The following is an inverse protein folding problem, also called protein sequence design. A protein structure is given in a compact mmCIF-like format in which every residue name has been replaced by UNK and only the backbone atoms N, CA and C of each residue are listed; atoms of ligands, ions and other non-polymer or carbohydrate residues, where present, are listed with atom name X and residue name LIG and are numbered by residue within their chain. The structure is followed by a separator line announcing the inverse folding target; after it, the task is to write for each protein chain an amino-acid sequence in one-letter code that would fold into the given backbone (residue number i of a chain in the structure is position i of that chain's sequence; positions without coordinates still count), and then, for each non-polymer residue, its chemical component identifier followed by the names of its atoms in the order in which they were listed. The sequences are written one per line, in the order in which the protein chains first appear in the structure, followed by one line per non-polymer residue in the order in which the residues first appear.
data_IF_010123280588
#
_entry.id   IF_010123280588
#
_cell.length_a   1.000
_cell.length_b   1.000
_cell.length_c   1.000
_cell.angle_alpha   90.00
_cell.angle_beta   90.00
_cell.angle_gamma   90.00
#
_symmetry.space_group_name_H-M   'P 1'
#
loop_
_entity.id
_entity.type
_entity.pdbx_description
1 polymer ?
#
# COMPACT_ATOMS: atom_id res chain seq x y z
N UNK A 1 3.13 -10.41 -19.58
CA UNK A 1 2.88 -9.58 -18.14
C UNK A 1 3.14 -9.38 -16.83
N UNK A 2 3.05 -9.22 -16.03
CA UNK A 2 2.95 -9.24 -14.25
C UNK A 2 2.32 -8.33 -14.29
N UNK A 3 1.32 -8.49 -13.38
CA UNK A 3 0.84 -7.57 -12.36
C UNK A 3 0.49 -7.86 -10.95
N UNK A 4 0.61 -7.12 -10.10
CA UNK A 4 0.39 -7.52 -8.67
C UNK A 4 -0.76 -5.97 -8.05
N UNK A 5 -1.84 -6.92 -7.63
CA UNK A 5 -2.65 -6.28 -6.30
C UNK A 5 -2.61 -6.55 -5.28
N UNK A 6 -2.87 -5.87 -4.41
CA UNK A 6 -3.02 -5.87 -2.81
C UNK A 6 -4.50 -5.94 -2.74
N UNK A 7 -5.15 -6.79 -1.93
CA UNK A 7 -6.73 -6.26 -1.32
C UNK A 7 -6.28 -6.70 0.20
N UNK A 8 -6.93 -5.41 0.71
CA UNK A 8 -6.99 -5.19 2.16
C UNK A 8 -8.06 -5.32 3.22
N UNK A 9 -8.51 -5.87 3.59
CA UNK A 9 -9.98 -5.73 4.17
C UNK A 9 -9.53 -6.35 6.52
N UNK A 10 -10.70 -5.49 6.44
CA UNK A 10 -10.55 -5.51 8.07
C UNK A 10 -11.30 -6.98 8.55
N UNK A 11 -11.19 -7.30 9.47
CA UNK A 11 -11.64 -8.36 10.23
C UNK A 11 -12.91 -7.87 11.15
N UNK A 12 -12.70 -6.82 12.02
CA UNK A 12 -13.82 -6.06 12.22
C UNK A 12 -13.67 -4.45 11.93
N UNK A 13 -14.55 -3.75 12.25
CA UNK A 13 -14.81 -2.21 11.87
C UNK A 13 -13.68 -1.39 12.64
N UNK A 14 -12.99 -0.97 11.73
CA UNK A 14 -11.79 0.18 12.16
C UNK A 14 -11.97 1.17 12.99
N UNK A 15 -11.75 1.53 14.05
CA UNK A 15 -11.74 2.68 15.22
C UNK A 15 -10.50 2.98 15.49
N UNK A 16 -9.37 2.51 15.10
CA UNK A 16 -7.76 3.34 15.19
C UNK A 16 -7.15 2.87 14.20
N UNK A 17 -6.29 3.44 14.12
CA UNK A 17 -5.36 2.92 13.32
C UNK A 17 -5.51 2.73 11.56
N UNK A 18 -6.59 3.30 10.54
CA UNK A 18 -6.81 3.12 9.55
C UNK A 18 -5.42 3.00 8.84
N UNK A 19 -5.77 2.05 7.35
CA UNK A 19 -5.04 1.81 5.93
C UNK A 19 -5.36 2.78 5.92
N UNK A 20 -4.49 4.24 5.71
CA UNK A 20 -4.23 5.39 4.50
C UNK A 20 -3.93 4.51 3.53
N UNK A 21 -4.37 5.27 2.41
CA UNK A 21 -3.64 5.04 1.03
C UNK A 21 -2.77 6.43 0.30
N UNK A 22 -2.00 6.35 -0.20
CA UNK A 22 -1.66 7.74 -0.47
C UNK A 22 -1.60 7.25 -2.22
N UNK A 23 -2.17 8.57 -3.05
CA UNK A 23 -2.71 8.45 -4.40
C UNK A 23 -1.51 8.91 -4.81
N UNK A 24 -1.36 7.63 -5.99
CA UNK A 24 -0.27 7.52 -6.87
C UNK A 24 0.51 8.67 -7.61
N UNK A 25 -0.69 9.59 -7.85
CA UNK A 25 -0.81 10.88 -8.93
C UNK A 25 0.57 12.07 -7.97
N UNK A 26 0.20 11.71 -6.54
CA UNK A 26 0.77 13.36 -5.79
C UNK A 26 1.88 12.38 -5.36
N UNK A 27 2.62 11.64 -5.90
CA UNK A 27 4.24 11.15 -6.09
C UNK A 27 5.27 11.63 -6.30
N UNK A 28 5.88 12.11 -6.04
CA UNK A 28 7.38 12.72 -6.76
C UNK A 28 8.43 11.97 -6.68
N UNK A 29 9.70 12.07 -8.03
CA UNK A 29 10.55 11.41 -7.72
C UNK A 29 11.41 11.93 -6.68
N UNK A 30 12.13 10.79 -5.77
CA UNK A 30 12.64 11.32 -4.41
C UNK A 30 11.91 10.96 -3.13
N UNK A 31 10.96 10.68 -3.41
CA UNK A 31 10.09 10.40 -2.40
C UNK A 31 10.20 8.85 -1.94
N UNK A 32 9.99 8.28 -2.93
CA UNK A 32 11.17 6.65 -2.71
C UNK A 32 13.26 7.20 -2.09
N UNK A 33 13.04 5.93 -1.35
CA UNK A 33 14.54 6.20 -1.36
C UNK A 33 14.87 5.15 -2.10
N UNK A 34 16.19 5.19 -2.37
CA UNK A 34 17.49 4.42 -3.35
C UNK A 34 17.47 2.98 -3.04
N UNK A 35 16.81 2.00 -3.16
CA UNK A 35 16.57 0.65 -2.43
C UNK A 35 17.70 0.07 -4.00
N UNK A 36 18.91 -0.44 -3.77
CA UNK A 36 19.56 -0.81 -4.18
C UNK A 36 19.28 -2.93 -3.82
N UNK A 37 17.48 -3.05 -3.93
CA UNK A 37 17.57 -4.58 -3.07
C UNK A 37 17.52 -5.67 -3.78
N UNK A 38 18.22 -6.40 -3.36
CA UNK A 38 18.73 -7.81 -3.52
C UNK A 38 18.03 -8.54 -2.79
N UNK A 39 16.83 -8.69 -2.90
CA UNK A 39 15.76 -9.24 -2.07
C UNK A 39 16.18 -10.43 -1.64
N UNK A 40 17.06 -10.92 -0.54
CA UNK A 40 17.73 -12.50 0.17
C UNK A 40 16.56 -12.64 1.05
N UNK A 41 15.69 -12.43 1.74
CA UNK A 41 14.56 -12.82 1.99
C UNK A 41 13.15 -11.84 1.76
N UNK A 42 11.98 -12.59 2.90
CA UNK A 42 10.72 -11.60 2.59
C UNK A 42 10.80 -10.34 3.81
N UNK A 43 11.85 -10.00 4.89
CA UNK A 43 12.14 -9.08 5.21
C UNK A 43 12.31 -7.91 5.03
N UNK A 44 13.52 -8.38 3.78
CA UNK A 44 13.76 -7.09 3.14
C UNK A 44 13.41 -6.69 1.93
N UNK A 45 12.60 -7.45 1.14
CA UNK A 45 11.45 -7.24 -0.42
C UNK A 45 10.40 -5.84 0.34
N UNK A 46 10.57 -5.22 1.11
CA UNK A 46 10.12 -4.09 1.28
C UNK A 46 10.66 -2.78 0.56
N UNK A 47 9.83 -1.95 -0.28
CA UNK A 47 9.82 -0.83 -0.94
C UNK A 47 9.50 0.29 0.48
N UNK A 48 10.55 1.11 1.07
CA UNK A 48 10.11 2.00 1.96
C UNK A 48 9.22 3.64 1.08
N UNK A 49 8.77 3.97 1.70
CA UNK A 49 8.31 5.24 1.27
C UNK A 49 8.73 6.29 2.27
N UNK A 50 9.48 7.58 2.00
CA UNK A 50 9.56 9.08 3.00
C UNK A 50 8.18 9.97 2.69
N UNK A 51 7.13 9.91 3.74
CA UNK A 51 6.38 11.44 4.26
C UNK A 51 6.91 12.29 3.55
N UNK A 52 6.00 12.86 2.62
CA UNK A 52 6.65 14.30 2.20
C UNK A 52 4.89 14.67 2.24
N UNK A 53 5.14 16.12 2.88
CA UNK A 53 3.74 16.96 3.13
C UNK A 53 3.01 17.29 1.70
N UNK A 54 3.74 16.81 0.69
CA UNK A 54 2.67 17.53 -0.70
C UNK A 54 2.23 15.99 -1.18
N UNK A 55 2.33 14.50 -0.23
CA UNK A 55 1.44 13.78 -0.98
C UNK A 55 -0.46 13.55 -0.03
N UNK A 56 -0.43 13.48 -0.69
CA UNK A 56 -1.87 13.04 -0.12
C UNK A 56 -3.13 12.05 0.04
N UNK A 57 -3.13 11.68 1.22
CA UNK A 57 -3.66 10.28 2.09
C UNK A 57 -4.91 10.49 2.02
N UNK A 58 -5.66 9.15 1.75
CA UNK A 58 -7.08 9.16 2.06
C UNK A 58 -7.09 7.82 3.19
N UNK A 59 -8.32 7.54 4.05
CA UNK A 59 -8.67 6.52 4.63
C UNK A 59 -9.77 6.25 4.54
N UNK A 60 -10.77 5.13 4.70
CA UNK A 60 -11.97 4.62 4.88
C UNK A 60 -12.55 4.97 6.32
N UNK A 61 -12.79 5.90 6.69
CA UNK A 61 -13.21 6.41 8.67
C UNK A 61 -14.32 5.18 8.42
N UNK A 62 -14.16 4.12 10.01
CA UNK A 62 -14.77 3.06 10.31
C UNK A 62 -15.23 2.18 9.31
N UNK A 63 -14.25 1.83 8.74
CA UNK A 63 -14.18 0.91 7.47
C UNK A 63 -14.59 -0.28 8.22
N UNK A 64 -15.98 -1.11 7.09
CA UNK A 64 -16.38 -1.76 7.68
C UNK A 64 -16.05 -3.31 7.13
N UNK A 65 -16.21 -4.89 8.20
CA UNK A 65 -15.42 -6.04 6.97
C UNK A 65 -15.98 -6.08 5.91
N UNK A 66 -17.03 -5.75 5.23
CA UNK A 66 -18.01 -5.55 3.72
C UNK A 66 -16.85 -5.19 3.00
N UNK A 67 -16.37 -3.86 3.46
CA UNK A 67 -15.38 -3.18 2.76
C UNK A 67 -14.28 -3.77 2.62
N UNK A 68 -13.02 -3.40 1.49
CA UNK A 68 -12.10 -3.86 1.00
C UNK A 68 -11.11 -3.08 0.17
N UNK A 69 -10.19 -2.60 -0.07
CA UNK A 69 -9.49 -1.88 -0.65
C UNK A 69 -8.59 -2.50 -1.79
N UNK A 70 -8.84 -2.04 -3.35
CA UNK A 70 -7.80 -3.03 -4.04
C UNK A 70 -7.43 -2.51 -4.90
N UNK A 71 -5.78 -2.36 -4.73
CA UNK A 71 -5.04 -1.69 -5.27
C UNK A 71 -3.60 -2.24 -5.73
N UNK A 72 -3.07 -1.40 -6.94
CA UNK A 72 -2.37 -2.21 -8.16
C UNK A 72 -0.95 -1.57 -7.66
N UNK A 73 0.04 -2.75 -6.93
CA UNK A 73 1.19 -2.42 -6.28
C UNK A 73 2.36 -2.91 -7.12
N UNK A 74 2.39 -3.44 -8.26
CA UNK A 74 3.27 -3.55 -9.25
C UNK A 74 2.49 -3.36 -10.88
N UNK A 75 3.27 -3.91 -12.12
CA UNK A 75 3.04 -3.90 -12.96
C UNK A 75 4.29 -3.92 -14.06
N UNK A 76 4.52 -4.66 -14.43
CA UNK A 76 5.80 -5.28 -15.20
C UNK A 76 6.02 -4.32 -16.55
N UNK A 77 4.94 -3.04 -17.32
CA UNK A 77 4.85 -2.74 -18.23
C UNK A 77 4.64 -1.17 -17.97
N UNK A 78 4.75 -0.90 -16.72
CA UNK A 78 4.43 0.20 -16.10
C UNK A 78 5.79 1.28 -16.40
N UNK A 79 5.68 2.68 -16.20
CA UNK A 79 6.66 3.40 -17.01
C UNK A 79 8.06 2.93 -15.52
N UNK A 80 8.96 2.76 -16.19
CA UNK A 80 10.21 2.74 -15.07
C UNK A 80 10.21 0.97 -14.99
N UNK A 81 9.20 -0.12 -15.84
CA UNK A 81 10.00 -1.42 -15.47
C UNK A 81 8.85 -2.25 -14.04
N UNK A 82 8.40 -1.03 -13.22
CA UNK A 82 7.69 -1.51 -12.06
C UNK A 82 5.58 -0.80 -11.65
N UNK A 83 5.65 0.40 -12.50
CA UNK A 83 4.26 0.34 -12.94
C UNK A 83 3.99 1.79 -11.76
N UNK A 84 2.73 1.74 -11.32
CA UNK A 84 1.98 2.39 -9.72
C UNK A 84 2.43 1.68 -9.10
N UNK A 85 3.18 2.13 -7.83
CA UNK A 85 2.97 1.47 -6.72
C UNK A 85 2.31 2.57 -5.75
N UNK A 86 1.64 1.73 -4.97
CA UNK A 86 0.65 2.72 -4.41
C UNK A 86 0.83 2.67 -2.76
N UNK A 87 1.61 3.61 -2.55
CA UNK A 87 1.82 3.43 -0.84
C UNK A 87 1.25 3.65 0.02
N UNK A 88 0.87 2.81 0.85
CA UNK A 88 0.13 2.40 2.28
C UNK A 88 0.61 2.20 3.56
N UNK A 89 -0.08 2.93 4.37
CA UNK A 89 0.48 3.16 5.75
C UNK A 89 -0.88 2.65 7.06
N UNK A 90 -0.40 2.42 8.17
CA UNK A 90 -0.90 2.36 9.19
C UNK A 90 -0.77 3.97 9.58
N UNK A 91 -2.20 4.79 10.01
CA UNK A 91 -1.82 6.17 10.43
C UNK A 91 -2.66 5.98 12.24
N UNK A 92 -2.17 6.86 12.35
CA UNK A 92 -1.90 6.98 13.80
C UNK A 92 -2.74 8.21 13.89
N UNK A 93 -4.39 8.09 14.36
CA UNK A 93 -5.30 9.52 14.29
C UNK A 93 -4.86 10.19 15.53
N UNK A 94 -4.85 11.65 15.36
CA UNK A 94 -4.87 12.96 16.36
C UNK A 94 -5.86 12.37 17.52
N UNK A 95 -5.60 12.60 18.79
CA UNK A 95 -5.92 11.86 20.35
C UNK A 95 -5.79 10.60 20.56
N UNK A 96 -5.12 9.89 19.46
CA UNK A 96 -5.23 8.23 19.90
C UNK A 96 -3.66 7.94 19.98
N UNK A 97 -2.75 9.07 20.08
CA UNK A 97 -1.08 8.74 20.40
C UNK A 97 -1.07 7.78 21.64
N UNK A 98 0.27 6.75 21.68
CA UNK A 98 0.62 6.04 22.52
C UNK A 98 -0.51 5.00 23.27
N UNK A 99 -1.81 4.94 22.09
CA UNK A 99 -2.89 3.85 23.18
C UNK A 99 -2.29 2.54 21.77
N UNK A 100 -2.20 1.39 22.56
CA UNK A 100 -2.56 0.16 21.83
C UNK A 100 -3.53 0.21 20.14
N UNK A 101 -3.03 0.19 19.04
CA UNK A 101 -4.34 -0.43 17.89
C UNK A 101 -5.18 -1.90 18.52
N UNK A 102 -6.23 -1.18 18.16
CA UNK A 102 -6.85 -2.65 18.55
C UNK A 102 -7.24 -2.85 17.02
N UNK A 103 -7.35 -2.31 15.87
CA UNK A 103 -7.15 -3.48 14.69
C UNK A 103 -6.69 -4.72 14.03
N UNK A 104 -7.71 -5.24 13.10
CA UNK A 104 -7.37 -6.35 13.05
C UNK A 104 -7.42 -6.43 11.53
N UNK A 105 -6.66 -6.71 10.87
CA UNK A 105 -7.05 -6.64 9.20
C UNK A 105 -6.02 -7.63 8.55
N UNK A 106 -6.10 -8.44 7.23
CA UNK A 106 -5.44 -8.75 6.54
C UNK A 106 -5.01 -8.16 4.94
N UNK A 107 -3.99 -8.65 4.37
CA UNK A 107 -3.78 -8.06 3.31
C UNK A 107 -3.50 -9.76 1.93
N UNK A 108 -4.03 -9.94 1.31
CA UNK A 108 -3.94 -10.72 0.09
C UNK A 108 -3.27 -10.15 -1.01
N UNK A 109 -2.23 -10.44 -1.71
CA UNK A 109 -1.44 -10.63 -3.15
C UNK A 109 -1.71 -11.39 -3.85
N UNK A 110 -2.25 -10.48 -4.94
CA UNK A 110 -2.75 -11.74 -5.97
C UNK A 110 -1.94 -11.20 -7.13
N UNK A 111 -0.81 -12.26 -8.09
CA UNK A 111 -0.57 -12.09 -9.15
C UNK A 111 -0.46 -12.25 -10.00
N UNK A 112 -0.80 -11.68 -10.96
CA UNK A 112 -1.35 -12.04 -12.49
C UNK A 112 -0.42 -12.30 -13.40
N UNK A 113 -0.33 -13.02 -14.10
CA UNK A 113 0.57 -13.25 -14.97
C UNK A 113 -0.27 -13.72 -16.30
N UNK A 114 -0.26 -12.68 -17.51
CA UNK A 114 -1.09 -12.68 -18.36
C UNK A 114 0.09 -12.94 -19.53
N UNK A 115 -0.72 -13.35 -20.28
CA UNK A 115 0.07 -13.28 -21.79
C UNK A 115 -0.02 -12.25 -22.87
N UNK A 116 0.80 -11.92 -23.43
CA UNK A 116 0.78 -10.31 -23.96
C UNK A 116 0.63 -10.86 -25.43
N UNK A 117 -0.48 -11.57 -25.55
CA UNK A 117 -0.90 -12.34 -27.01
C UNK A 117 -1.01 -10.78 -27.68
N UNK A 118 -0.33 -10.85 -28.99
CA UNK A 118 0.43 -9.72 -30.01
C UNK A 118 -0.48 -8.81 -30.03
#
# INVERSE_FOLDING_TARGET
RLVVFNVWRPVKIVEDNPLAICYWDSIKEGDTSEFVLEPTSRANAIQTWNFKDHQKWAYLSNQKPEEAFVFMQHDSKGKGGHGVNVPHASVVLQGQEGKPSTRQSYEFRIAVIMDDEP
#
